data_IF_359101562693
#
_entry.id   IF_359101562693
#
_cell.length_a   1.000
_cell.length_b   1.000
_cell.length_c   1.000
_cell.angle_alpha   90.00
_cell.angle_beta   90.00
_cell.angle_gamma   90.00
#
_symmetry.space_group_name_H-M   'P 1'
#
loop_
_entity.id
_entity.type
_entity.pdbx_description
1 polymer ?
#
# COMPACT_ATOMS: atom_id res chain seq x y z
N UNK A 1 -15.24 -1.64 -8.52
CA UNK A 1 -15.85 -0.69 -9.17
C UNK A 1 -15.00 0.28 -10.26
N UNK A 2 -15.67 0.93 -10.83
CA UNK A 2 -15.08 1.82 -11.86
C UNK A 2 -15.70 3.34 -12.06
N UNK A 3 -14.87 4.52 -12.88
CA UNK A 3 -15.58 5.02 -13.61
C UNK A 3 -15.73 5.41 -14.81
N UNK A 4 -17.04 5.36 -15.28
CA UNK A 4 -17.51 5.67 -16.69
C UNK A 4 -17.27 7.10 -17.24
N UNK A 5 -17.16 8.03 -18.43
CA UNK A 5 -16.80 9.06 -18.72
C UNK A 5 -18.53 9.11 -19.37
N UNK A 6 -19.14 9.89 -19.71
CA UNK A 6 -20.31 10.18 -19.62
C UNK A 6 -20.48 11.23 -21.28
N UNK A 7 -18.96 11.56 -21.90
CA UNK A 7 -19.03 12.00 -22.80
C UNK A 7 -18.36 11.08 -24.24
N UNK A 8 -17.21 10.21 -23.68
CA UNK A 8 -16.94 9.56 -24.22
C UNK A 8 -17.31 8.15 -24.73
N UNK A 9 -17.48 7.76 -22.52
CA UNK A 9 -18.07 6.21 -22.96
C UNK A 9 -17.02 5.94 -22.28
N UNK A 10 -15.74 6.08 -22.21
CA UNK A 10 -14.47 5.14 -21.58
C UNK A 10 -14.90 4.70 -19.92
N UNK A 11 -14.50 3.65 -19.72
CA UNK A 11 -14.38 3.04 -18.05
C UNK A 11 -13.01 2.96 -18.11
N UNK A 12 -12.59 3.37 -16.64
CA UNK A 12 -11.36 3.22 -15.64
C UNK A 12 -11.36 2.52 -14.73
N UNK A 13 -10.64 1.41 -14.33
CA UNK A 13 -11.18 0.74 -13.36
C UNK A 13 -10.20 1.60 -12.13
N UNK A 14 -11.75 1.79 -10.81
CA UNK A 14 -10.70 2.62 -9.45
C UNK A 14 -10.92 1.71 -8.57
N UNK A 15 -9.82 1.56 -7.62
CA UNK A 15 -9.74 0.94 -6.42
C UNK A 15 -10.84 1.33 -5.58
N UNK A 16 -11.43 0.74 -4.72
CA UNK A 16 -12.49 0.93 -3.97
C UNK A 16 -12.02 2.30 -2.88
N UNK A 17 -10.71 2.54 -2.50
CA UNK A 17 -9.96 3.05 -1.44
C UNK A 17 -9.65 4.34 -2.51
N UNK A 18 -9.82 4.65 -3.92
CA UNK A 18 -9.35 5.61 -4.48
C UNK A 18 -10.12 6.54 -4.31
N UNK A 19 -9.90 8.34 -3.56
CA UNK A 19 -10.35 9.29 -4.34
C UNK A 19 -10.15 9.89 -5.23
N UNK A 20 -11.22 10.28 -6.42
CA UNK A 20 -11.17 11.40 -7.74
C UNK A 20 -10.88 12.83 -7.27
N UNK A 21 -9.74 12.99 -7.58
CA UNK A 21 -9.76 14.69 -7.56
C UNK A 21 -9.60 15.70 -8.47
N UNK A 22 -9.74 16.96 -8.35
CA UNK A 22 -9.77 18.06 -9.85
C UNK A 22 -8.62 18.47 -10.55
N UNK A 23 -7.31 17.62 -9.73
CA UNK A 23 -5.88 17.94 -10.85
C UNK A 23 -6.18 17.32 -11.50
N UNK A 24 -5.37 17.85 -12.78
CA UNK A 24 -5.67 16.96 -13.62
C UNK A 24 -3.94 16.54 -14.36
N UNK A 25 -4.43 15.12 -14.88
CA UNK A 25 -2.65 14.87 -15.62
C UNK A 25 -2.64 15.95 -16.51
N UNK A 26 -1.04 15.60 -17.15
CA UNK A 26 -1.23 16.25 -18.44
C UNK A 26 -1.94 15.73 -20.16
N UNK A 27 -2.38 14.77 -19.83
CA UNK A 27 -3.63 13.70 -20.68
C UNK A 27 -4.69 14.44 -20.89
N UNK A 28 -5.23 15.67 -20.00
CA UNK A 28 -6.26 16.31 -19.73
C UNK A 28 -7.28 15.13 -18.37
N UNK A 29 -7.22 13.94 -18.04
CA UNK A 29 -8.09 13.47 -17.48
C UNK A 29 -7.93 13.49 -16.06
N UNK A 30 -8.49 13.44 -15.03
CA UNK A 30 -8.52 13.66 -13.81
C UNK A 30 -6.98 13.02 -13.17
N UNK A 31 -6.99 13.15 -11.91
CA UNK A 31 -5.71 12.47 -10.80
C UNK A 31 -6.58 11.92 -9.90
N UNK A 32 -6.57 10.70 -9.42
CA UNK A 32 -6.78 9.61 -8.33
C UNK A 32 -5.74 9.69 -7.10
N UNK A 33 -6.66 9.96 -6.54
CA UNK A 33 -5.67 9.78 -4.99
C UNK A 33 -5.89 8.19 -4.47
N UNK A 34 -5.15 7.43 -4.16
CA UNK A 34 -5.24 6.19 -3.74
C UNK A 34 -3.66 6.21 -2.53
N UNK A 35 -3.78 4.63 -1.56
CA UNK A 35 -3.05 4.27 -0.50
C UNK A 35 -2.31 3.20 -1.02
N UNK A 36 -1.02 3.20 -1.08
CA UNK A 36 -0.13 1.94 -1.14
C UNK A 36 0.99 1.45 -0.86
N UNK A 37 1.15 2.17 0.76
CA UNK A 37 2.15 2.12 1.57
C UNK A 37 2.41 3.54 1.55
N UNK A 38 1.95 4.39 0.42
CA UNK A 38 1.92 5.96 0.36
C UNK A 38 0.96 6.72 -0.22
N UNK A 39 0.43 7.80 -0.28
CA UNK A 39 -0.48 9.00 -0.79
C UNK A 39 0.03 8.64 -2.08
N UNK A 40 -0.45 8.47 -3.25
CA UNK A 40 -0.39 8.49 -5.00
C UNK A 40 -1.52 9.34 -5.51
N UNK A 41 -1.23 10.16 -5.91
CA UNK A 41 -1.78 11.34 -6.99
C UNK A 41 -1.62 11.16 -8.33
N UNK A 42 -2.24 10.02 -8.73
CA UNK A 42 -1.88 9.45 -10.21
C UNK A 42 -3.16 9.61 -11.08
N UNK A 43 -3.03 9.70 -12.52
CA UNK A 43 -4.08 9.98 -13.70
C UNK A 43 -4.91 8.85 -13.04
N UNK A 44 -5.91 9.29 -13.95
CA UNK A 44 -7.11 7.94 -13.62
C UNK A 44 -7.07 6.76 -14.40
N UNK A 45 -6.36 7.48 -15.58
CA UNK A 45 -5.82 5.80 -16.98
C UNK A 45 -4.55 5.54 -16.40
N UNK A 46 -4.59 4.37 -16.19
CA UNK A 46 -3.86 3.28 -15.88
C UNK A 46 -2.54 3.13 -17.09
N UNK A 47 -3.21 3.69 -18.62
CA UNK A 47 -2.25 3.88 -19.43
C UNK A 47 -1.03 4.87 -19.83
N UNK A 48 -1.64 6.09 -18.89
CA UNK A 48 -0.97 6.91 -18.86
C UNK A 48 0.03 7.14 -17.79
N UNK A 49 -0.38 7.03 -16.36
CA UNK A 49 0.50 6.66 -15.42
C UNK A 49 -0.23 5.26 -14.43
N UNK A 50 0.76 4.73 -13.79
CA UNK A 50 0.55 3.30 -13.94
C UNK A 50 0.75 3.58 -11.75
N UNK A 51 -0.07 3.34 -11.25
CA UNK A 51 -0.34 2.57 -10.13
C UNK A 51 0.92 2.13 -9.54
N UNK A 52 1.32 0.78 -10.48
CA UNK A 52 2.00 -0.49 -9.89
C UNK A 52 3.64 0.28 -10.44
N UNK A 53 3.97 1.12 -11.44
CA UNK A 53 5.06 1.40 -11.14
C UNK A 53 5.26 2.30 -10.10
N UNK A 54 4.83 3.34 -10.04
CA UNK A 54 4.65 4.16 -8.70
C UNK A 54 4.79 3.45 -7.24
N UNK A 55 3.71 2.40 -7.27
CA UNK A 55 4.29 1.54 -6.09
C UNK A 55 5.76 1.21 -6.00
N UNK A 56 5.77 0.44 -6.74
CA UNK A 56 7.09 -0.09 -7.58
C UNK A 56 7.92 0.51 -7.66
N UNK A 57 8.45 1.59 -7.70
CA UNK A 57 9.44 2.64 -7.87
C UNK A 57 9.48 2.91 -6.12
N UNK A 58 8.74 3.08 -5.39
CA UNK A 58 8.53 3.19 -3.81
C UNK A 58 9.33 2.37 -3.01
N UNK A 59 8.55 1.02 -3.51
CA UNK A 59 8.90 0.42 -2.62
C UNK A 59 9.51 -1.29 -3.03
N UNK A 60 9.88 -1.86 -4.07
CA UNK A 60 10.75 -2.36 -4.53
C UNK A 60 11.70 -2.83 -3.78
N UNK A 61 11.67 -4.15 -2.79
CA UNK A 61 12.96 -4.34 -1.84
C UNK A 61 13.17 -3.21 -1.48
N UNK A 62 12.37 -2.78 -1.02
CA UNK A 62 12.70 -1.92 0.11
C UNK A 62 12.44 -2.38 1.81
N UNK A 63 12.17 -4.04 2.04
CA UNK A 63 11.45 -4.33 2.94
C UNK A 63 12.36 -6.50 3.04
N UNK A 64 13.06 -6.69 4.09
CA UNK A 64 13.49 -8.18 4.22
C UNK A 64 12.51 -8.90 4.12
N UNK A 65 13.07 -10.08 3.35
CA UNK A 65 11.78 -10.92 3.69
C UNK A 65 11.89 -12.18 5.43
N UNK A 66 10.74 -12.44 6.17
CA UNK A 66 10.56 -12.40 7.57
C UNK A 66 11.23 -13.77 7.73
N UNK A 67 11.41 -14.55 6.55
CA UNK A 67 11.87 -15.89 6.84
C UNK A 67 13.42 -15.96 7.12
N UNK A 68 13.22 -16.51 8.51
CA UNK A 68 14.70 -17.04 8.99
C UNK A 68 16.07 -17.67 8.51
N UNK A 69 15.09 -18.78 7.40
CA UNK A 69 16.74 -18.94 6.73
C UNK A 69 16.21 -18.28 4.90
N UNK A 70 15.73 -17.15 4.55
CA UNK A 70 15.80 -16.46 3.90
C UNK A 70 16.64 -14.69 4.03
N UNK A 71 17.10 -14.78 3.05
CA UNK A 71 18.49 -13.92 2.52
C UNK A 71 17.60 -12.30 2.27
N UNK A 72 16.64 -13.16 1.15
CA UNK A 72 15.78 -12.23 0.11
C UNK A 72 14.73 -11.20 0.74
N UNK A 73 15.11 -10.15 -0.44
CA UNK A 73 14.51 -8.93 -0.51
C UNK A 73 12.80 -8.77 -0.80
N UNK A 74 12.05 -8.42 -0.29
CA UNK A 74 10.23 -8.67 -0.96
C UNK A 74 10.33 -7.53 -2.31
N UNK A 75 9.65 -8.00 -3.67
CA UNK A 75 9.15 -7.37 -4.44
C UNK A 75 8.23 -7.10 -4.93
N UNK A 76 7.75 -5.88 -5.13
CA UNK A 76 6.29 -5.55 -5.23
C UNK A 76 5.75 -6.08 -6.31
N UNK A 77 4.86 -6.67 -7.00
CA UNK A 77 4.77 -7.55 -8.12
C UNK A 77 2.62 -7.31 -8.26
N UNK A 78 2.39 -7.23 -9.46
CA UNK A 78 0.78 -7.64 -8.92
C UNK A 78 0.57 -8.89 -9.42
N UNK A 79 -0.12 -9.73 -8.56
CA UNK A 79 -1.21 -11.09 -8.74
C UNK A 79 -2.33 -11.09 -7.81
N UNK A 80 -3.24 -10.95 -8.52
CA UNK A 80 -4.83 -10.45 -8.20
C UNK A 80 -5.23 -9.32 -7.65
N UNK A 81 -3.81 -8.57 -7.14
CA UNK A 81 -3.66 -7.61 -6.21
C UNK A 81 -2.48 -7.00 -6.14
N UNK A 82 -1.69 -5.82 -5.46
CA UNK A 82 -0.70 -5.78 -5.51
C UNK A 82 -0.06 -6.28 -4.10
N UNK A 83 1.45 -6.98 -4.44
CA UNK A 83 1.68 -8.05 -3.40
C UNK A 83 3.15 -7.55 -3.03
N UNK A 84 3.89 -7.81 -2.17
CA UNK A 84 5.36 -7.32 -1.57
C UNK A 84 6.07 -9.01 -1.41
N UNK A 85 6.17 -10.20 -2.39
CA UNK A 85 6.59 -11.35 -2.20
C UNK A 85 8.06 -11.58 -2.57
N UNK A 86 8.45 -12.40 -1.76
CA UNK A 86 10.15 -12.51 -1.85
C UNK A 86 10.47 -12.95 -3.24
N UNK A 87 11.62 -12.53 -3.28
CA UNK A 87 13.05 -12.83 -4.41
C UNK A 87 13.45 -13.84 -5.02
N UNK A 88 13.53 -14.75 -3.72
CA UNK A 88 13.62 -16.42 -4.17
C UNK A 88 12.23 -17.21 -4.27
N UNK A 89 11.33 -17.01 -4.72
CA UNK A 89 9.97 -17.37 -5.29
C UNK A 89 10.37 -18.38 -6.10
N UNK A 90 10.97 -19.65 -6.73
CA UNK A 90 10.03 -20.52 -5.72
C UNK A 90 10.23 -21.05 -4.49
N UNK A 91 11.36 -21.20 -4.17
CA UNK A 91 12.23 -21.80 -3.23
C UNK A 91 11.44 -20.73 -1.91
N UNK A 92 11.29 -19.51 -2.01
CA UNK A 92 10.46 -18.68 -0.74
C UNK A 92 9.47 -18.51 -1.44
N UNK A 93 7.78 -18.64 -0.77
CA UNK A 93 7.02 -19.04 -0.97
C UNK A 93 6.11 -17.29 -0.62
N UNK A 94 6.51 -16.52 0.36
CA UNK A 94 6.74 -15.38 1.23
C UNK A 94 5.86 -14.46 0.43
N UNK A 95 4.31 -14.02 0.46
CA UNK A 95 3.97 -13.05 -0.11
C UNK A 95 2.89 -12.46 0.79
N UNK A 96 3.17 -10.85 1.19
CA UNK A 96 1.76 -10.39 1.52
C UNK A 96 1.23 -9.40 0.69
N UNK A 97 -0.38 -9.43 1.00
CA UNK A 97 -0.93 -7.98 0.22
C UNK A 97 -1.12 -6.38 1.26
N UNK A 98 -0.65 -5.81 -0.82
CA UNK A 98 -0.43 -4.39 0.26
C UNK A 98 -1.65 -3.37 0.36
N UNK A 99 -2.05 -2.96 1.55
CA UNK A 99 -2.87 -2.81 1.92
C UNK A 99 -3.02 -1.74 1.43
N UNK A 100 -4.78 -1.19 1.48
CA UNK A 100 -5.16 0.49 1.57
C UNK A 100 -4.55 1.11 2.76
N UNK A 101 -3.52 1.59 2.87
CA UNK A 101 -3.35 2.61 3.84
C UNK A 101 -1.54 3.47 3.26
N UNK A 102 -1.21 3.95 4.35
CA UNK A 102 0.36 4.27 4.42
C UNK A 102 1.33 3.99 5.83
N UNK A 103 2.59 3.30 4.88
CA UNK A 103 3.61 3.19 6.13
C UNK A 103 3.70 3.80 7.10
N UNK A 104 3.54 3.50 8.29
CA UNK A 104 3.82 4.60 9.47
C UNK A 104 4.84 4.31 10.82
N UNK A 105 5.36 2.74 10.69
CA UNK A 105 6.25 2.15 11.64
C UNK A 105 6.57 1.15 11.00
N UNK A 106 7.36 0.66 11.93
CA UNK A 106 8.29 -0.91 11.92
C UNK A 106 6.73 -1.43 12.90
N UNK A 107 6.85 -3.02 12.61
CA UNK A 107 6.31 -3.72 13.20
C UNK A 107 7.42 -5.04 14.57
N UNK A 108 6.89 -5.26 15.56
CA UNK A 108 8.09 -5.78 16.09
C UNK A 108 8.02 -7.55 15.30
N UNK A 109 7.86 -7.87 14.24
CA UNK A 109 7.84 -8.57 13.36
C UNK A 109 8.92 -8.25 12.40
N UNK A 110 9.62 -7.14 12.29
CA UNK A 110 10.55 -6.31 11.66
C UNK A 110 9.68 -6.01 9.94
N UNK A 111 8.93 -6.50 10.07
CA UNK A 111 7.68 -6.13 8.82
C UNK A 111 7.40 -4.52 8.85
N UNK A 112 6.78 -3.90 7.87
CA UNK A 112 6.34 -2.41 8.04
C UNK A 112 4.65 -2.64 8.80
N UNK A 113 4.25 -1.45 9.25
CA UNK A 113 2.70 -1.00 9.60
C UNK A 113 2.34 -0.50 8.32
N UNK A 114 1.35 -0.45 8.56
CA UNK A 114 0.25 0.50 7.71
C UNK A 114 -0.62 1.30 8.60
N UNK A 115 -0.80 2.53 8.46
CA UNK A 115 -2.15 3.00 8.87
C UNK A 115 -3.34 3.14 7.81
N UNK A 116 -4.47 2.21 8.11
CA UNK A 116 -5.34 1.94 7.07
C UNK A 116 -6.69 2.97 8.22
N UNK A 117 -7.93 2.96 7.39
CA UNK A 117 -9.41 3.16 7.58
C UNK A 117 -9.48 2.57 8.44
N UNK A 118 -9.38 1.24 8.92
CA UNK A 118 -9.78 0.30 10.05
C UNK A 118 -8.41 0.37 11.46
N UNK A 119 -7.63 1.14 11.51
CA UNK A 119 -6.39 1.43 12.27
C UNK A 119 -5.23 1.15 11.62
N UNK A 120 -4.56 1.01 12.41
CA UNK A 120 -2.94 0.59 12.23
C UNK A 120 -2.89 -1.37 12.17
N UNK A 121 -1.91 -1.67 11.26
CA UNK A 121 -1.89 -3.00 11.06
C UNK A 121 -0.64 -3.49 9.90
N UNK A 122 -0.06 -4.74 10.50
CA UNK A 122 1.43 -5.18 9.87
C UNK A 122 1.02 -5.62 8.53
N UNK A 123 1.92 -5.35 7.91
CA UNK A 123 2.18 -5.99 6.71
C UNK A 123 1.31 -7.17 5.64
N UNK A 124 2.03 -8.48 7.38
CA UNK A 124 1.35 -9.39 7.16
C UNK A 124 0.18 -8.99 8.24
N UNK A 125 -0.56 -9.83 7.53
CA UNK A 125 -2.30 -9.62 7.65
C UNK A 125 -2.48 -10.70 9.22
N UNK A 126 -1.54 -11.88 8.87
CA UNK A 126 -1.87 -12.87 10.18
C UNK A 126 -0.79 -12.47 11.63
N UNK A 127 0.00 -11.32 11.59
CA UNK A 127 0.77 -11.23 12.56
C UNK A 127 -0.21 -10.14 13.44
N UNK A 128 0.38 -11.20 14.96
CA UNK A 128 -0.88 -10.23 16.02
C UNK A 128 0.33 -9.77 16.89
N UNK A 129 1.04 -9.15 16.31
CA UNK A 129 2.19 -8.43 16.99
C UNK A 129 2.11 -6.89 16.77
N UNK A 130 1.46 -6.34 16.08
CA UNK A 130 1.50 -5.10 15.55
C UNK A 130 0.84 -3.98 15.97
N UNK A 131 0.51 -4.75 17.56
CA UNK A 131 -0.33 -3.33 18.40
C UNK A 131 0.49 -3.69 20.12
N UNK A 132 1.80 -3.22 19.82
CA UNK A 132 1.68 -2.59 21.49
C UNK A 132 1.33 -0.74 20.76
N UNK A 133 -0.07 -0.35 21.38
CA UNK A 133 -0.23 1.25 21.41
C UNK A 133 0.95 1.75 22.45
N UNK A 134 1.19 3.15 22.66
CA UNK A 134 1.97 3.33 23.64
C UNK A 134 0.93 3.37 25.22
N UNK A 135 0.61 2.47 25.79
CA UNK A 135 0.25 2.57 27.30
C UNK A 135 0.40 3.98 27.74
N UNK A 136 -0.55 5.34 27.65
CA UNK A 136 -0.95 6.39 28.75
C UNK A 136 0.29 6.45 29.24
N UNK A 137 0.63 8.37 28.71
CA UNK A 137 0.90 9.51 29.37
C UNK A 137 -0.07 9.90 30.02
N UNK A 138 -0.91 9.40 31.35
CA UNK A 138 -1.78 9.72 32.45
C UNK A 138 -1.37 10.43 33.13
N UNK A 139 -2.44 11.69 33.16
CA UNK A 139 -2.85 12.86 34.32
C UNK A 139 -1.54 13.43 34.71
N UNK A 140 -1.79 14.89 33.88
CA UNK A 140 -1.19 16.41 34.84
C UNK A 140 -2.60 17.18 35.78
N UNK A 141 -2.88 16.31 37.02
CA UNK A 141 -3.66 17.03 37.89
C UNK A 141 -2.64 16.86 38.95
N UNK A 142 -2.06 17.91 39.31
CA UNK A 142 -2.69 18.32 41.01
C UNK A 142 -1.40 19.35 41.21
N UNK A 143 -1.69 20.79 41.59
CA UNK A 143 -0.52 21.87 42.86
C UNK A 143 -2.49 22.62 43.27
#
# INVERSE_FOLDING_TARGET
>A
SGVHCVGCGDRYGVPADATIRDERCDCGLPKMRVERGLAFNICLDRGCESLDAAVKQAFDREWACPEPDCDGDLRILRRGGLIAGCEHYPDCDTGFAVPAGVVNSDCNCGLPTFETASGIRCLDATCDRGLEAPLEADSAADD
#
